data_IF_499446556396
#
_entry.id   IF_499446556396
#
_cell.length_a   1.000
_cell.length_b   1.000
_cell.length_c   1.000
_cell.angle_alpha   90.00
_cell.angle_beta   90.00
_cell.angle_gamma   90.00
#
_symmetry.space_group_name_H-M   'P 1'
#
loop_
_entity.id
_entity.type
_entity.pdbx_description
1 polymer ?
#
# COMPACT_ATOMS: atom_id res chain seq x y z
N UNK A 1 -7.49 -21.78 -17.95
CA UNK A 1 -7.34 -20.33 -18.21
C UNK A 1 -6.65 -19.80 -17.31
N UNK A 2 -6.11 -19.05 -17.32
CA UNK A 2 -4.72 -18.41 -16.51
C UNK A 2 -5.60 -17.39 -15.60
N UNK A 3 -5.01 -17.78 -14.42
CA UNK A 3 -5.76 -16.95 -12.65
C UNK A 3 -5.29 -15.36 -13.22
N UNK A 4 -6.83 -14.75 -12.51
CA UNK A 4 -5.98 -13.48 -12.74
C UNK A 4 -5.06 -13.13 -11.28
N UNK A 5 -4.32 -12.07 -11.13
CA UNK A 5 -3.27 -12.28 -10.28
C UNK A 5 -3.54 -10.71 -9.58
N UNK A 6 -3.93 -10.62 -8.67
CA UNK A 6 -3.92 -8.97 -8.33
C UNK A 6 -2.95 -9.05 -7.03
N UNK A 7 -2.67 -7.54 -6.53
CA UNK A 7 -2.22 -6.94 -5.36
C UNK A 7 -2.98 -6.46 -4.37
N UNK A 8 -2.95 -6.78 -3.35
CA UNK A 8 -3.40 -6.26 -1.94
C UNK A 8 -2.39 -5.35 -1.53
N UNK A 9 -3.26 -3.66 -1.25
CA UNK A 9 -2.67 -2.99 -0.08
C UNK A 9 -3.05 -2.76 0.80
N UNK A 10 -2.70 -2.45 2.20
CA UNK A 10 -2.43 -2.62 3.30
C UNK A 10 -4.17 -2.19 3.92
N UNK A 11 -4.41 -0.90 3.10
CA UNK A 11 -6.17 -0.47 3.32
C UNK A 11 -7.34 -1.80 3.22
N UNK A 12 -7.03 -2.61 2.41
CA UNK A 12 -7.35 -4.02 1.94
C UNK A 12 -8.23 -4.49 3.15
N UNK A 13 -7.42 -4.53 4.00
CA UNK A 13 -7.06 -5.81 4.84
C UNK A 13 -8.20 -4.96 6.56
N UNK A 14 -7.63 -3.69 6.24
CA UNK A 14 -8.68 -2.92 7.30
C UNK A 14 -10.15 -2.85 6.97
N UNK A 15 -10.57 -3.06 6.23
CA UNK A 15 -12.01 -3.46 5.85
C UNK A 15 -12.49 -4.87 5.97
N UNK A 16 -11.61 -5.62 6.55
CA UNK A 16 -11.95 -7.21 7.13
C UNK A 16 -12.16 -6.71 8.89
N UNK A 17 -11.90 -5.64 9.23
CA UNK A 17 -12.08 -5.41 10.65
C UNK A 17 -13.30 -5.03 11.19
N UNK A 18 -13.74 -5.05 12.29
CA UNK A 18 -14.98 -4.03 12.78
C UNK A 18 -16.33 -4.86 12.96
N UNK A 19 -17.33 -4.24 13.56
CA UNK A 19 -18.71 -5.19 13.44
C UNK A 19 -19.72 -4.78 12.74
N UNK A 20 -19.54 -3.65 11.85
CA UNK A 20 -20.42 -2.86 10.89
C UNK A 20 -20.30 -3.26 9.29
N UNK A 21 -21.17 -3.92 9.15
CA UNK A 21 -21.28 -4.10 7.39
C UNK A 21 -21.33 -2.91 6.46
N UNK A 22 -20.08 -2.84 5.76
CA UNK A 22 -19.90 -1.97 5.33
C UNK A 22 -20.20 -2.47 3.59
N UNK A 23 -20.09 -1.30 2.41
CA UNK A 23 -20.15 -1.91 1.57
C UNK A 23 -18.60 -2.30 0.87
N UNK A 24 -17.89 -1.49 1.76
CA UNK A 24 -16.31 -1.72 1.18
C UNK A 24 -15.97 -3.07 1.97
N UNK A 25 -16.44 -3.44 2.69
CA UNK A 25 -16.18 -5.02 3.92
C UNK A 25 -16.91 -5.58 3.13
N UNK A 26 -18.20 -5.65 2.72
CA UNK A 26 -18.96 -6.82 1.87
C UNK A 26 -18.20 -7.19 0.31
N UNK A 27 -17.57 -5.68 -0.14
CA UNK A 27 -16.84 -6.36 -1.45
C UNK A 27 -15.67 -6.71 -1.12
N UNK A 28 -14.63 -6.26 0.10
CA UNK A 28 -13.60 -7.20 0.31
C UNK A 28 -13.57 -8.37 0.66
N UNK A 29 -14.87 -9.25 1.19
CA UNK A 29 -15.10 -10.32 1.43
C UNK A 29 -15.39 -11.33 0.60
N UNK A 30 -15.87 -11.08 -0.22
CA UNK A 30 -15.84 -11.64 -1.64
C UNK A 30 -14.56 -11.69 -2.57
N UNK A 31 -14.23 -10.58 -2.15
CA UNK A 31 -12.62 -10.67 -3.05
C UNK A 31 -11.85 -11.83 -2.35
N UNK A 32 -12.45 -11.63 -1.02
CA UNK A 32 -11.42 -13.01 -0.32
C UNK A 32 -11.63 -14.14 -0.97
N UNK A 33 -13.06 -14.50 -0.56
CA UNK A 33 -13.62 -15.43 -1.14
C UNK A 33 -13.33 -16.01 -2.29
N UNK A 34 -13.26 -15.28 -3.26
CA UNK A 34 -12.73 -15.79 -4.66
C UNK A 34 -11.36 -16.22 -5.31
N UNK A 35 -10.62 -15.61 -3.97
CA UNK A 35 -9.04 -15.97 -3.42
C UNK A 35 -9.04 -17.30 -2.79
N UNK A 36 -9.97 -17.78 -2.05
CA UNK A 36 -9.81 -19.04 -1.55
C UNK A 36 -10.52 -20.16 -2.73
N UNK A 37 -11.36 -19.66 -3.42
CA UNK A 37 -12.09 -20.46 -4.33
C UNK A 37 -10.96 -20.79 -5.53
N UNK A 38 -9.77 -20.10 -5.54
CA UNK A 38 -8.56 -20.03 -6.82
C UNK A 38 -8.74 -19.73 -7.35
N UNK A 39 -9.89 -18.82 -7.97
CA UNK A 39 -10.23 -17.70 -8.98
C UNK A 39 -9.21 -16.79 -9.32
N UNK A 40 -8.64 -16.14 -8.03
CA UNK A 40 -7.58 -15.28 -7.83
C UNK A 40 -6.46 -15.64 -7.71
N UNK A 41 -5.16 -15.06 -7.86
CA UNK A 41 -4.55 -15.27 -7.19
C UNK A 41 -3.21 -14.30 -6.56
N UNK A 42 -3.74 -14.21 -5.19
CA UNK A 42 -2.94 -12.73 -4.69
C UNK A 42 -1.78 -12.61 -3.88
N UNK A 43 -0.96 -11.21 -3.93
CA UNK A 43 -0.12 -11.12 -3.50
C UNK A 43 0.07 -9.88 -2.65
N UNK A 44 1.00 -9.65 -1.60
CA UNK A 44 1.33 -8.73 -0.69
C UNK A 44 2.81 -8.43 -0.64
N UNK A 45 3.26 -7.36 -0.60
CA UNK A 45 4.51 -6.86 -0.49
C UNK A 45 5.21 -7.10 0.85
N UNK A 46 6.50 -6.91 1.23
CA UNK A 46 6.67 -6.67 2.31
C UNK A 46 6.88 -5.70 3.02
N UNK A 47 6.63 -4.78 2.28
CA UNK A 47 5.91 -3.02 2.55
C UNK A 47 5.08 -3.31 3.22
N UNK A 48 3.85 -4.33 2.79
CA UNK A 48 2.26 -3.83 3.23
C UNK A 48 2.53 -4.92 4.80
N UNK A 49 3.26 -5.79 4.80
CA UNK A 49 3.61 -6.80 5.92
C UNK A 49 3.99 -6.02 7.18
N UNK A 50 4.87 -5.02 6.39
CA UNK A 50 5.26 -4.37 7.83
C UNK A 50 4.59 -3.26 7.73
N UNK A 51 3.44 -2.48 7.35
CA UNK A 51 2.48 -1.43 7.66
C UNK A 51 1.75 -2.48 8.31
N UNK A 52 0.85 -3.46 8.52
CA UNK A 52 -0.03 -4.37 9.28
C UNK A 52 1.00 -4.30 10.60
N UNK A 53 1.78 -5.01 10.47
CA UNK A 53 2.72 -4.88 11.83
C UNK A 53 2.89 -3.75 12.69
N UNK A 54 2.76 -2.71 12.56
CA UNK A 54 2.49 -1.39 13.16
C UNK A 54 1.04 -1.12 14.02
N UNK A 55 0.09 -2.20 13.79
CA UNK A 55 -0.64 -1.99 14.42
C UNK A 55 -0.98 -2.55 15.91
N UNK A 56 -1.55 -1.89 17.01
CA UNK A 56 -1.89 -2.23 18.02
C UNK A 56 -2.14 -4.04 18.08
N UNK A 57 -1.79 -4.49 19.13
CA UNK A 57 -2.68 -5.69 19.79
C UNK A 57 -3.78 -5.68 19.77
N UNK A 58 -5.37 -6.28 19.94
CA UNK A 58 -4.83 -7.61 19.27
C UNK A 58 -5.32 -7.41 17.27
N UNK A 59 -5.41 -6.48 17.15
CA UNK A 59 -5.77 -5.86 15.89
C UNK A 59 -4.34 -7.04 14.40
N UNK A 60 -3.44 -6.19 15.04
CA UNK A 60 -2.12 -6.81 14.47
C UNK A 60 -1.87 -8.28 14.11
N UNK A 61 -2.21 -8.93 15.16
CA UNK A 61 -2.43 -10.84 15.07
C UNK A 61 -3.90 -11.05 14.03
N UNK A 62 -4.67 -10.37 14.19
CA UNK A 62 -5.71 -10.88 13.13
C UNK A 62 -5.53 -10.59 12.03
N UNK A 63 -4.92 -9.18 11.27
CA UNK A 63 -4.43 -8.77 10.16
C UNK A 63 -3.78 -9.36 9.53
N UNK A 64 -2.42 -9.63 10.20
CA UNK A 64 -1.46 -10.75 9.78
C UNK A 64 -1.94 -12.36 9.46
N UNK A 65 -2.34 -12.40 10.54
CA UNK A 65 -3.21 -14.18 10.06
C UNK A 65 -4.22 -14.23 8.64
N UNK A 66 -4.54 -13.04 8.51
CA UNK A 66 -5.42 -12.67 6.75
C UNK A 66 -4.18 -13.41 6.09
N UNK A 67 -3.09 -13.43 6.06
CA UNK A 67 -2.04 -13.93 5.21
C UNK A 67 -2.15 -15.05 4.53
N UNK A 68 -1.41 -15.65 5.67
CA UNK A 68 -1.30 -17.34 5.12
C UNK A 68 -2.75 -17.84 5.28
N UNK A 69 -3.81 -17.11 6.19
CA UNK A 69 -5.44 -17.71 6.43
C UNK A 69 -5.93 -17.60 4.84
N UNK A 70 -5.63 -17.28 3.60
CA UNK A 70 -6.42 -16.62 2.29
C UNK A 70 -5.18 -17.29 1.50
N UNK A 71 -4.32 -17.97 1.77
CA UNK A 71 -2.81 -18.42 0.65
C UNK A 71 -2.04 -17.03 0.18
N UNK A 72 -2.34 -15.72 0.42
CA UNK A 72 -1.62 -14.44 -0.18
C UNK A 72 0.05 -15.14 -0.37
N UNK A 73 0.19 -14.56 -1.51
CA UNK A 73 1.89 -14.73 -1.44
C UNK A 73 2.72 -13.53 -1.65
N UNK A 74 3.78 -13.73 -0.55
CA UNK A 74 4.58 -12.59 -0.11
C UNK A 74 5.50 -11.80 -1.27
N UNK A 75 5.46 -10.85 -1.60
CA UNK A 75 6.76 -10.53 -2.41
C UNK A 75 7.60 -9.94 -1.61
N UNK A 76 8.84 -9.99 -2.07
CA UNK A 76 9.68 -8.89 -1.50
C UNK A 76 9.97 -7.33 -2.55
N UNK A 77 9.88 -6.53 -1.72
CA UNK A 77 10.64 -5.20 -2.41
C UNK A 77 11.81 -4.87 -2.92
N UNK A 78 12.00 -5.29 -4.20
CA UNK A 78 13.09 -4.66 -4.80
C UNK A 78 13.85 -3.58 -4.77
N UNK A 79 15.34 -3.39 -5.08
CA UNK A 79 15.63 -1.91 -5.34
C UNK A 79 15.17 -1.49 -6.68
N UNK A 80 15.02 -2.37 -7.68
CA UNK A 80 14.61 -1.53 -8.99
C UNK A 80 12.64 -1.28 -8.76
N UNK A 81 12.14 -1.56 -7.71
CA UNK A 81 10.83 -1.75 -7.25
C UNK A 81 10.99 -0.05 -6.44
N UNK A 82 11.42 -0.46 -5.65
CA UNK A 82 12.18 0.84 -4.69
C UNK A 82 12.61 2.55 -5.87
N UNK A 83 13.19 2.64 -6.50
CA UNK A 83 13.65 3.37 -7.60
C UNK A 83 12.81 4.02 -8.62
N UNK A 84 11.64 2.20 -8.97
CA UNK A 84 10.59 3.01 -9.48
C UNK A 84 9.79 3.97 -9.05
N UNK A 85 9.34 3.39 -7.71
CA UNK A 85 8.07 3.97 -6.88
C UNK A 85 9.07 5.54 -6.28
N UNK A 86 10.39 5.84 -6.39
CA UNK A 86 11.21 7.03 -6.20
C UNK A 86 10.80 7.82 -7.62
N UNK A 87 10.76 7.04 -8.96
CA UNK A 87 10.72 8.18 -10.03
C UNK A 87 9.15 8.38 -9.98
N UNK A 88 8.14 7.59 -9.95
CA UNK A 88 6.47 8.16 -10.16
C UNK A 88 6.73 9.19 -8.90
N UNK A 89 7.14 9.22 -7.88
CA UNK A 89 6.75 9.96 -7.14
C UNK A 89 7.33 11.90 -7.56
N UNK A 90 8.85 11.40 -7.84
CA UNK A 90 9.85 13.07 -8.17
C UNK A 90 9.43 12.99 -9.49
N UNK A 91 8.19 14.00 -10.13
CA UNK A 91 7.87 14.43 -11.27
C UNK A 91 8.17 15.64 -11.12
N UNK A 92 9.31 15.99 -11.78
CA UNK A 92 10.24 17.41 -11.76
C UNK A 92 9.02 18.73 -12.72
N UNK A 93 8.32 18.00 -13.69
CA UNK A 93 7.30 19.56 -14.05
C UNK A 93 6.36 19.48 -13.13
N UNK A 94 5.68 18.59 -12.63
CA UNK A 94 4.39 18.88 -11.29
C UNK A 94 5.67 20.16 -10.29
N UNK A 95 6.32 19.51 -10.01
CA UNK A 95 6.91 20.56 -9.10
C UNK A 95 7.58 22.08 -9.30
N UNK A 96 8.18 22.23 -10.18
CA UNK A 96 8.33 23.17 -10.87
C UNK A 96 6.82 23.92 -10.90
N UNK A 97 6.04 23.81 -11.46
CA UNK A 97 4.58 23.92 -11.56
C UNK A 97 4.16 24.33 -10.38
N UNK A 98 4.12 23.17 -8.81
CA UNK A 98 3.25 23.42 -7.96
C UNK A 98 4.29 24.81 -7.24
N UNK A 99 6.06 24.45 -7.06
CA UNK A 99 6.46 26.00 -6.58
C UNK A 99 6.44 27.21 -7.18
N UNK A 100 6.11 27.30 -8.32
CA UNK A 100 5.78 28.26 -9.21
C UNK A 100 4.29 29.48 -8.53
N UNK A 101 3.81 28.59 -8.13
CA UNK A 101 2.09 29.00 -7.58
C UNK A 101 2.49 29.49 -6.68
N UNK A 102 2.54 28.40 -5.41
CA UNK A 102 3.02 28.57 -4.31
C UNK A 102 3.79 29.44 -4.23
N UNK A 103 4.53 29.89 -4.84
CA UNK A 103 5.72 31.38 -4.64
C UNK A 103 4.87 32.73 -5.09
N UNK A 104 3.81 32.47 -5.91
CA UNK A 104 3.19 33.53 -6.50
C UNK A 104 2.02 33.78 -5.36
N UNK A 105 1.31 33.07 -4.81
CA UNK A 105 0.75 33.03 -3.50
C UNK A 105 1.42 33.32 -1.96
N UNK A 106 2.78 33.62 -1.93
CA UNK A 106 3.47 33.83 -0.97
C UNK A 106 3.77 32.53 0.29
N UNK A 107 3.63 31.44 -0.41
CA UNK A 107 3.92 29.97 0.25
C UNK A 107 4.85 29.93 0.29
N UNK A 108 5.91 28.70 0.98
CA UNK A 108 7.34 27.86 1.26
C UNK A 108 7.49 26.96 0.05
N UNK A 109 8.57 27.16 -0.37
CA UNK A 109 8.69 26.30 -1.83
C UNK A 109 9.00 24.85 -0.87
N UNK A 110 8.23 23.68 -1.83
CA UNK A 110 8.51 22.20 -1.35
C UNK A 110 9.33 21.69 -2.23
N UNK A 111 10.15 20.78 -0.75
CA UNK A 111 11.55 20.14 -1.46
C UNK A 111 10.93 18.45 -1.37
N UNK A 112 11.11 17.42 -2.37
CA UNK A 112 10.84 16.20 -2.49
C UNK A 112 12.61 15.94 -1.63
N UNK A 113 12.90 15.14 -0.67
CA UNK A 113 13.95 15.00 -0.32
C UNK A 113 14.01 13.20 -0.31
N UNK A 114 14.57 12.32 -0.48
CA UNK A 114 14.85 11.18 0.05
C UNK A 114 15.07 10.95 1.66
N UNK A 115 14.73 10.27 2.28
CA UNK A 115 15.17 9.89 3.81
C UNK A 115 16.87 10.02 4.06
N UNK A 116 17.64 9.81 2.95
CA UNK A 116 19.03 9.51 3.00
C UNK A 116 19.23 11.71 3.01
N UNK A 117 18.97 12.23 2.21
CA UNK A 117 19.00 13.34 2.05
C UNK A 117 18.61 14.18 3.53
N UNK A 118 17.47 13.54 4.06
CA UNK A 118 16.82 14.24 5.09
C UNK A 118 17.56 14.25 6.35
N UNK A 119 18.31 12.99 6.32
CA UNK A 119 18.86 12.21 7.90
C UNK A 119 20.57 13.07 8.21
N UNK A 120 20.93 13.35 6.54
CA UNK A 120 22.83 13.83 6.28
C UNK A 120 22.78 14.97 6.49
N UNK A 121 21.17 15.79 7.06
CA UNK A 121 21.12 17.61 6.93
C UNK A 121 21.42 17.75 8.66
#
# INVERSE_FOLDING_TARGET
MKKLKIYLETSVFGFMLGEQQTAERTSTEQLFQEIIGGNLEAYVSTEVVRELGKAPEPMRSTLLLLIPRYGLKELEVTAEARALALQHIVKTRTRLGVNGINKLLGYRELEIATPQEVIST
#
